data_IF_347402494470
#
_entry.id   IF_347402494470
#
_cell.length_a   1.000
_cell.length_b   1.000
_cell.length_c   1.000
_cell.angle_alpha   90.00
_cell.angle_beta   90.00
_cell.angle_gamma   90.00
#
_symmetry.space_group_name_H-M   'P 1'
#
loop_
_entity.id
_entity.type
_entity.pdbx_description
1 polymer ?
#
# COMPACT_ATOMS: atom_id res chain seq x y z
N UNK A 1 4.29 -19.15 4.86
CA UNK A 1 5.93 -19.07 4.73
C UNK A 1 6.51 -18.79 3.63
N UNK A 2 7.26 -17.94 3.27
CA UNK A 2 7.47 -17.83 1.23
C UNK A 2 9.19 -17.76 1.37
N UNK A 3 9.64 -17.53 0.07
CA UNK A 3 11.21 -17.12 -0.51
C UNK A 3 11.07 -16.29 -1.61
N UNK A 4 11.05 -15.19 -0.95
CA UNK A 4 11.45 -13.78 -2.00
C UNK A 4 12.90 -13.20 -2.61
N UNK A 5 12.71 -13.22 -3.84
CA UNK A 5 14.18 -13.04 -4.50
C UNK A 5 15.04 -11.77 -4.61
N UNK A 6 15.98 -11.10 -4.31
CA UNK A 6 15.83 -9.83 -4.69
C UNK A 6 17.45 -9.57 -5.12
N UNK A 7 17.59 -8.28 -5.44
CA UNK A 7 19.10 -7.86 -6.33
C UNK A 7 20.47 -8.32 -5.06
N UNK A 8 21.28 -8.97 -5.72
CA UNK A 8 22.41 -9.59 -5.01
C UNK A 8 24.06 -8.98 -5.66
N UNK A 9 24.44 -8.46 -4.44
CA UNK A 9 25.74 -7.43 -5.32
C UNK A 9 26.89 -8.58 -5.84
N UNK A 10 26.88 -9.83 -6.05
CA UNK A 10 27.76 -10.48 -7.07
C UNK A 10 26.70 -10.81 -7.98
N UNK A 11 25.70 -9.81 -8.39
CA UNK A 11 24.85 -10.37 -9.86
C UNK A 11 23.92 -11.72 -9.69
N UNK A 12 24.24 -12.43 -8.67
CA UNK A 12 23.23 -13.77 -8.72
C UNK A 12 22.43 -13.16 -7.81
N UNK A 13 21.01 -13.12 -7.84
CA UNK A 13 20.05 -13.22 -7.14
C UNK A 13 19.81 -13.93 -5.56
N UNK A 14 20.11 -13.27 -4.40
CA UNK A 14 19.69 -13.84 -3.35
C UNK A 14 18.20 -14.22 -2.80
N UNK A 15 17.91 -15.69 -2.27
CA UNK A 15 16.22 -15.36 -2.30
C UNK A 15 17.08 -15.03 -0.45
N UNK A 16 15.30 -14.54 0.19
CA UNK A 16 15.13 -14.39 1.47
C UNK A 16 14.00 -15.21 2.06
N UNK A 17 14.46 -16.54 2.70
CA UNK A 17 13.47 -17.15 3.10
C UNK A 17 12.94 -16.34 4.62
N UNK A 18 11.58 -16.40 4.69
CA UNK A 18 10.66 -15.56 5.95
C UNK A 18 9.65 -17.17 6.15
N UNK A 19 10.07 -17.24 7.37
CA UNK A 19 9.03 -18.03 8.37
C UNK A 19 7.95 -18.36 8.66
N UNK A 20 6.70 -18.96 8.94
CA UNK A 20 5.84 -18.83 9.31
C UNK A 20 5.19 -18.03 10.28
N UNK A 21 6.01 -18.24 11.00
CA UNK A 21 6.29 -17.34 12.53
C UNK A 21 6.36 -16.10 12.06
N UNK A 22 7.50 -15.42 11.47
CA UNK A 22 7.83 -13.89 10.88
C UNK A 22 6.39 -13.57 10.07
N UNK A 23 6.15 -14.51 8.96
CA UNK A 23 4.81 -13.55 8.57
C UNK A 23 3.33 -13.53 9.18
N UNK A 24 3.09 -14.39 10.37
CA UNK A 24 2.49 -14.12 11.06
C UNK A 24 1.94 -12.90 11.80
N UNK A 25 3.61 -13.16 12.38
CA UNK A 25 3.77 -11.69 13.14
C UNK A 25 3.31 -10.48 12.17
N UNK A 26 4.03 -10.18 11.18
CA UNK A 26 3.79 -9.23 9.86
C UNK A 26 1.91 -8.87 9.17
N UNK A 27 1.49 -10.25 9.60
CA UNK A 27 -0.11 -10.38 9.22
C UNK A 27 -1.12 -9.69 10.76
N UNK A 28 -0.38 -10.25 11.69
CA UNK A 28 -1.18 -9.58 13.14
C UNK A 28 -1.13 -7.98 13.09
N UNK A 29 0.48 -7.41 12.95
CA UNK A 29 0.41 -6.07 13.06
C UNK A 29 0.42 -5.30 12.21
N UNK A 30 0.14 -5.82 10.85
CA UNK A 30 -1.06 -5.21 9.98
C UNK A 30 -2.23 -5.22 9.99
N UNK A 31 -3.26 -6.08 10.58
CA UNK A 31 -4.44 -6.19 11.44
C UNK A 31 -4.45 -5.37 11.98
N UNK A 32 -3.74 -4.89 13.23
CA UNK A 32 -4.23 -3.89 13.93
C UNK A 32 -4.00 -2.08 13.87
N UNK A 33 -2.70 -2.36 12.78
CA UNK A 33 -2.56 -0.83 11.82
C UNK A 33 -3.67 -0.18 11.06
N UNK A 34 -4.28 -0.79 10.06
CA UNK A 34 -4.98 -0.58 9.88
C UNK A 34 -6.64 -1.01 10.17
N UNK A 35 -6.85 -1.40 11.34
CA UNK A 35 -8.60 -2.26 12.02
C UNK A 35 -9.19 -2.76 11.12
N UNK A 36 -7.89 -4.05 10.16
CA UNK A 36 -8.55 -4.65 9.01
C UNK A 36 -9.65 -6.03 9.40
N UNK A 37 -10.30 -5.72 9.20
CA UNK A 37 -11.75 -7.24 9.12
C UNK A 37 -12.79 -7.29 8.50
N UNK A 38 -13.92 -8.31 8.62
CA UNK A 38 -14.35 -9.09 7.90
C UNK A 38 -14.92 -8.06 6.96
N UNK A 39 -15.60 -6.63 7.05
CA UNK A 39 -16.09 -5.70 6.44
C UNK A 39 -15.22 -4.81 5.61
N UNK A 40 -13.81 -5.58 5.63
CA UNK A 40 -12.52 -4.24 4.71
C UNK A 40 -12.39 -5.11 3.50
N UNK A 41 -12.05 -4.27 3.14
CA UNK A 41 -11.29 -4.67 1.36
C UNK A 41 -9.84 -4.02 0.96
N UNK A 42 -8.82 -4.88 0.66
CA UNK A 42 -8.02 -4.42 -0.14
C UNK A 42 -7.52 -4.80 -1.61
N UNK A 43 -7.03 -3.78 -2.02
CA UNK A 43 -6.58 -4.06 -3.71
C UNK A 43 -5.30 -4.86 -3.64
N UNK A 44 -5.14 -6.06 -4.52
CA UNK A 44 -4.55 -5.92 -4.55
C UNK A 44 -3.28 -5.78 -6.11
N UNK A 45 -2.77 -4.70 -5.93
CA UNK A 45 -2.03 -4.15 -6.82
C UNK A 45 -0.95 -4.31 -7.12
N UNK A 46 0.06 -5.14 -6.04
CA UNK A 46 1.59 -5.33 -6.07
C UNK A 46 2.11 -6.27 -6.76
N UNK A 47 2.61 -6.31 -7.66
CA UNK A 47 3.49 -7.74 -8.11
C UNK A 47 3.74 -8.70 -6.94
N UNK A 48 3.20 -9.72 -7.43
CA UNK A 48 3.87 -10.97 -6.13
C UNK A 48 4.72 -11.18 -6.39
N UNK A 49 5.81 -10.95 -6.82
CA UNK A 49 7.50 -10.95 -6.55
C UNK A 49 8.08 -9.89 -6.04
N UNK A 50 7.38 -8.65 -5.44
CA UNK A 50 7.96 -7.71 -4.52
C UNK A 50 6.87 -8.23 -3.43
N UNK A 51 7.78 -8.26 -2.03
CA UNK A 51 7.28 -8.85 -0.81
C UNK A 51 6.22 -7.90 0.19
N UNK A 52 6.34 -6.92 -0.51
CA UNK A 52 5.21 -5.84 -0.11
C UNK A 52 3.56 -5.90 -0.44
N UNK A 53 3.77 -7.48 -1.49
CA UNK A 53 2.03 -7.64 -1.73
C UNK A 53 1.52 -8.33 -0.58
N UNK A 54 2.55 -9.15 0.10
CA UNK A 54 2.14 -9.81 1.29
C UNK A 54 0.91 -9.78 1.68
N UNK A 55 0.98 -8.47 2.58
CA UNK A 55 -0.54 -8.35 3.23
C UNK A 55 -1.54 -8.40 2.52
N UNK A 56 -1.12 -7.76 1.00
CA UNK A 56 -2.76 -7.57 0.31
C UNK A 56 -3.11 -9.19 -0.13
N UNK A 57 -1.97 -10.57 -0.28
CA UNK A 57 -2.86 -11.69 0.15
C UNK A 57 -3.10 -12.40 1.56
N UNK A 58 -2.57 -12.10 2.38
CA UNK A 58 -3.05 -13.00 3.43
C UNK A 58 -3.45 -12.08 5.08
N UNK A 59 -3.55 -11.17 4.69
CA UNK A 59 -4.19 -9.72 5.39
C UNK A 59 -6.01 -10.47 5.07
N UNK A 60 -6.66 -10.31 4.18
CA UNK A 60 -7.42 -10.65 4.21
C UNK A 60 -8.25 -12.23 4.82
N UNK A 61 -7.23 -13.07 4.15
CA UNK A 61 -7.57 -14.32 4.77
C UNK A 61 -7.34 -14.60 5.91
N UNK A 62 -6.84 -14.08 6.54
CA UNK A 62 -6.72 -13.93 8.48
C UNK A 62 -8.12 -13.56 8.96
N UNK A 63 -8.23 -12.57 8.23
CA UNK A 63 -9.91 -11.45 9.01
C UNK A 63 -10.73 -11.87 8.02
N UNK A 64 -11.49 -12.92 7.20
CA UNK A 64 -12.74 -13.26 6.49
C UNK A 64 -12.79 -11.69 5.45
N UNK A 65 -11.79 -10.64 5.54
CA UNK A 65 -11.93 -9.49 4.23
C UNK A 65 -11.80 -10.16 3.09
N UNK A 66 -11.83 -9.10 2.24
CA UNK A 66 -11.70 -8.73 0.70
C UNK A 66 -10.47 -8.35 -0.05
N UNK A 67 -10.11 -9.67 -0.90
CA UNK A 67 -9.66 -9.36 -2.23
C UNK A 67 -9.57 -8.92 -3.19
N UNK A 68 -9.50 -7.50 -3.67
CA UNK A 68 -9.91 -6.82 -4.94
C UNK A 68 -8.60 -6.72 -6.45
N UNK A 69 -9.33 -7.87 -6.95
CA UNK A 69 -8.43 -7.72 -7.99
C UNK A 69 -8.52 -7.35 -9.68
N UNK A 70 -7.83 -6.46 -9.88
CA UNK A 70 -7.91 -6.03 -11.22
C UNK A 70 -8.29 -7.02 -12.20
N UNK A 71 -8.77 -6.77 -13.40
CA UNK A 71 -8.78 -7.82 -14.47
C UNK A 71 -7.93 -7.23 -15.39
N UNK A 72 -7.12 -6.65 -15.80
CA UNK A 72 -5.52 -6.74 -16.17
C UNK A 72 -4.81 -6.12 -15.11
N UNK A 73 -3.65 -5.97 -15.71
CA UNK A 73 -2.25 -5.65 -14.97
C UNK A 73 -1.94 -4.30 -15.22
N UNK A 74 -2.61 -3.64 -14.11
CA UNK A 74 -2.64 -2.13 -14.37
C UNK A 74 -2.18 -1.45 -13.93
N UNK A 75 -0.58 -1.84 -13.30
CA UNK A 75 0.46 -1.11 -12.48
C UNK A 75 1.35 0.37 -13.58
N UNK A 76 1.10 0.12 -15.14
CA UNK A 76 1.69 0.66 -15.77
C UNK A 76 0.29 1.68 -16.28
N UNK A 77 -0.52 1.75 -16.48
CA UNK A 77 -1.58 2.50 -16.48
C UNK A 77 -2.27 3.43 -15.70
N UNK A 78 -1.60 4.55 -15.20
CA UNK A 78 -2.33 4.91 -13.86
C UNK A 78 -4.00 5.13 -13.75
N UNK A 79 -4.54 5.84 -15.32
CA UNK A 79 -5.99 6.15 -15.04
C UNK A 79 -6.55 4.62 -15.32
N UNK A 80 -6.17 3.49 -15.72
CA UNK A 80 -7.43 2.67 -15.48
C UNK A 80 -7.11 1.85 -14.19
N UNK A 81 -5.93 2.13 -13.29
CA UNK A 81 -5.83 1.60 -11.94
C UNK A 81 -6.44 2.89 -11.09
N UNK A 82 -6.76 4.12 -11.46
CA UNK A 82 -8.04 4.99 -10.65
C UNK A 82 -9.62 4.44 -11.14
N UNK A 83 -9.67 4.12 -12.49
CA UNK A 83 -10.85 3.61 -12.54
C UNK A 83 -11.29 2.83 -11.90
N UNK A 84 -10.43 1.94 -11.99
CA UNK A 84 -10.56 0.12 -11.38
C UNK A 84 -10.90 0.56 -9.86
N UNK A 85 -9.78 1.62 -8.77
CA UNK A 85 -9.97 1.35 -7.54
C UNK A 85 -11.29 2.23 -7.16
N UNK A 86 -11.75 3.11 -8.15
CA UNK A 86 -13.37 3.94 -7.87
C UNK A 86 -14.64 3.01 -8.15
N UNK A 87 -14.01 1.99 -8.88
CA UNK A 87 -15.59 0.81 -8.82
C UNK A 87 -15.58 -0.08 -8.50
N UNK A 88 -14.13 -0.39 -8.09
CA UNK A 88 -13.93 -2.07 -6.55
C UNK A 88 -14.47 -0.95 -5.04
N UNK A 89 -14.18 -0.01 -5.03
CA UNK A 89 -14.23 0.76 -3.55
C UNK A 89 -13.39 0.60 -2.43
N UNK A 90 -12.71 0.11 -2.89
CA UNK A 90 -11.92 -0.78 -2.41
C UNK A 90 -10.91 0.24 -1.15
N UNK A 91 -11.23 -0.35 0.61
CA UNK A 91 -10.35 0.48 1.62
C UNK A 91 -9.24 0.78 1.87
N UNK A 92 -8.31 -0.28 1.18
CA UNK A 92 -7.02 -0.15 1.05
C UNK A 92 -6.50 -0.04 0.25
N UNK A 93 -5.16 0.40 -0.26
CA UNK A 93 -4.27 0.09 -1.54
C UNK A 93 -2.91 0.65 -0.54
N UNK A 94 -2.50 -0.39 -1.27
CA UNK A 94 -0.72 0.07 -1.32
C UNK A 94 0.01 0.82 -2.40
N UNK A 95 1.11 1.45 -2.77
CA UNK A 95 1.34 2.33 -3.23
C UNK A 95 2.87 2.43 -3.05
N UNK A 96 4.11 2.75 -3.81
CA UNK A 96 5.62 3.05 -3.62
C UNK A 96 4.48 4.97 -3.71
N UNK A 97 5.95 5.78 -2.84
CA UNK A 97 5.67 6.96 -3.21
C UNK A 97 5.79 7.71 -4.25
N UNK A 98 6.76 6.93 -5.35
CA UNK A 98 6.66 7.64 -6.57
C UNK A 98 5.65 7.57 -7.70
N UNK A 99 4.79 6.11 -7.60
CA UNK A 99 3.34 5.79 -7.87
C UNK A 99 2.51 6.41 -7.42
N UNK A 100 2.34 7.04 -5.70
CA UNK A 100 1.43 7.99 -5.14
C UNK A 100 1.81 9.20 -5.69
N UNK A 101 2.63 9.76 -6.74
CA UNK A 101 2.83 10.96 -6.70
C UNK A 101 2.78 11.00 -8.69
N UNK A 102 2.76 10.29 -8.71
CA UNK A 102 2.00 9.84 -10.40
C UNK A 102 0.66 9.78 -10.18
N UNK A 103 -0.57 9.21 -9.15
CA UNK A 103 -1.64 9.08 -9.19
C UNK A 103 -2.36 10.09 -8.35
N UNK A 104 -1.74 11.47 -7.72
CA UNK A 104 -2.01 12.39 -7.11
C UNK A 104 -1.77 13.64 -8.16
N UNK A 105 -0.75 12.91 -9.15
CA UNK A 105 -0.81 13.65 -10.49
C UNK A 105 -2.04 13.89 -11.78
N UNK A 106 -2.83 12.64 -11.28
CA UNK A 106 -3.52 12.37 -12.31
C UNK A 106 -5.04 13.22 -11.56
N UNK A 107 -4.59 12.86 -10.38
CA UNK A 107 -6.34 13.15 -9.63
C UNK A 107 -6.49 14.97 -9.72
N UNK A 108 -5.20 15.73 -9.90
CA UNK A 108 -5.04 17.10 -9.40
C UNK A 108 -6.23 17.98 -11.01
N UNK A 109 -5.91 16.51 -12.05
CA UNK A 109 -6.45 17.03 -13.70
C UNK A 109 -7.89 17.01 -13.45
N UNK A 110 -8.52 15.95 -12.42
CA UNK A 110 -9.98 15.22 -12.40
C UNK A 110 -10.31 15.09 -11.35
N UNK A 111 -10.43 16.30 -10.66
CA UNK A 111 -11.29 16.56 -9.14
C UNK A 111 -12.65 15.51 -9.03
N UNK A 112 -13.28 15.59 -9.75
CA UNK A 112 -14.74 15.32 -9.88
C UNK A 112 -14.19 13.63 -9.44
N UNK A 113 -12.67 12.92 -9.77
CA UNK A 113 -13.13 11.53 -9.72
C UNK A 113 -12.07 11.26 -8.26
N UNK A 114 -11.17 12.39 -7.78
CA UNK A 114 -11.40 12.36 -6.27
C UNK A 114 -12.24 12.52 -5.14
N UNK A 115 -13.35 12.63 -5.84
CA UNK A 115 -14.48 12.86 -4.62
C UNK A 115 -15.12 11.67 -4.39
N UNK A 116 -14.94 10.60 -5.64
CA UNK A 116 -15.22 9.19 -6.11
C UNK A 116 -14.88 8.54 -4.51
N UNK A 117 -13.68 8.62 -4.33
CA UNK A 117 -12.73 7.45 -3.07
C UNK A 117 -13.32 7.99 -1.82
N UNK A 118 -14.73 7.64 -2.16
CA UNK A 118 -15.39 7.79 -0.48
C UNK A 118 -15.53 6.73 0.58
N UNK A 119 -14.95 5.72 0.07
CA UNK A 119 -14.76 4.09 0.82
C UNK A 119 -12.91 3.86 1.10
N UNK A 120 -12.69 4.77 0.55
CA UNK A 120 -11.10 4.57 0.78
C UNK A 120 -10.43 5.40 2.26
N UNK A 121 -10.03 4.41 2.67
CA UNK A 121 -9.73 4.53 4.41
C UNK A 121 -8.28 4.79 4.77
N UNK A 122 -7.54 3.88 3.97
CA UNK A 122 -5.75 3.66 4.27
C UNK A 122 -5.29 3.92 2.71
N UNK A 123 -3.78 4.50 2.61
CA UNK A 123 -3.23 4.80 1.71
C UNK A 123 -2.09 3.75 2.58
N UNK A 124 -1.34 2.85 2.09
CA UNK A 124 0.01 2.64 2.60
C UNK A 124 1.36 2.47 1.56
N UNK A 125 2.04 3.82 2.09
CA UNK A 125 3.55 3.70 1.09
C UNK A 125 4.48 2.93 2.10
N UNK A 126 5.41 2.54 1.50
CA UNK A 126 6.48 1.68 1.36
C UNK A 126 7.12 1.75 0.45
N UNK A 127 8.60 1.24 0.80
CA UNK A 127 9.91 1.02 -0.09
C UNK A 127 10.56 1.99 -1.09
N UNK A 128 10.31 2.89 -0.64
CA UNK A 128 10.85 4.72 -0.86
C UNK A 128 10.61 5.74 0.43
N UNK A 129 11.24 6.39 0.29
CA UNK A 129 11.53 7.98 1.32
C UNK A 129 9.91 8.56 1.16
N UNK A 130 9.54 9.00 1.71
CA UNK A 130 8.13 9.62 1.70
C UNK A 130 7.97 10.77 1.60
N UNK A 131 8.29 11.94 0.56
CA UNK A 131 8.46 13.04 0.79
C UNK A 131 7.46 14.05 1.17
N UNK A 132 7.18 15.11 2.18
CA UNK A 132 6.98 15.58 2.80
C UNK A 132 5.73 16.27 2.08
N UNK A 133 6.00 17.25 0.77
CA UNK A 133 5.59 17.71 -0.59
C UNK A 133 4.38 16.74 -0.52
N UNK A 134 4.41 15.21 -1.27
CA UNK A 134 3.43 14.37 -1.44
C UNK A 134 2.51 13.76 -0.33
N UNK A 135 2.77 14.24 0.97
CA UNK A 135 2.05 14.11 2.01
C UNK A 135 0.78 15.53 1.89
N UNK A 136 1.38 16.43 1.79
CA UNK A 136 0.91 17.82 2.14
C UNK A 136 -0.56 17.88 0.26
N UNK A 137 0.14 17.25 -0.39
CA UNK A 137 -0.71 16.82 -1.88
C UNK A 137 -1.99 16.14 -1.50
N UNK A 138 -1.36 14.83 -0.74
CA UNK A 138 -2.01 14.10 -0.87
C UNK A 138 -3.67 14.43 -0.18
N UNK A 139 -3.30 14.91 1.33
CA UNK A 139 -4.20 15.29 1.55
C UNK A 139 -5.18 16.85 1.57
N UNK A 140 -4.71 17.52 0.37
CA UNK A 140 -5.45 18.67 -0.34
C UNK A 140 -6.59 17.53 -1.33
N UNK A 141 -6.32 16.30 -1.50
CA UNK A 141 -6.85 15.76 -2.66
C UNK A 141 -8.12 14.41 -1.91
N UNK A 142 -7.48 13.65 -0.78
CA UNK A 142 -8.04 12.82 -0.43
C UNK A 142 -8.41 13.20 1.31
N UNK A 143 -8.69 14.25 1.57
CA UNK A 143 -8.92 15.02 3.15
C UNK A 143 -9.76 13.94 3.82
N UNK A 144 -9.83 12.69 4.04
CA UNK A 144 -10.66 11.66 4.27
C UNK A 144 -10.02 10.52 4.75
N UNK A 145 -9.01 10.43 3.80
CA UNK A 145 -8.02 9.24 3.69
C UNK A 145 -6.87 9.28 5.03
N UNK A 146 -6.44 7.98 5.28
CA UNK A 146 -5.59 7.98 6.33
C UNK A 146 -4.21 7.73 5.31
N UNK A 147 -2.74 8.32 5.36
CA UNK A 147 -1.75 8.26 5.05
C UNK A 147 -0.76 7.33 5.69
N UNK A 148 -0.30 6.24 5.31
CA UNK A 148 0.52 5.32 6.10
C UNK A 148 1.73 5.52 5.71
N UNK A 149 3.17 5.78 6.32
CA UNK A 149 4.43 5.41 6.10
C UNK A 149 5.00 4.32 6.50
N UNK A 150 5.41 3.28 5.99
CA UNK A 150 6.23 2.48 6.21
C UNK A 150 7.23 1.74 5.74
N UNK A 151 8.10 1.48 6.60
CA UNK A 151 9.48 0.99 6.40
C UNK A 151 9.49 -0.57 7.05
N UNK A 152 11.19 -1.09 5.44
CA UNK A 152 11.20 -2.70 5.98
C UNK A 152 11.90 -2.80 5.13
N UNK A 153 13.32 -3.54 5.32
CA UNK A 153 13.94 -4.74 3.99
C UNK A 153 13.10 -5.57 3.89
N UNK A 154 12.98 -6.27 2.80
CA UNK A 154 12.60 -7.88 2.35
C UNK A 154 12.81 -9.03 3.76
N UNK A 155 14.41 -8.40 4.20
CA UNK A 155 14.85 -9.50 4.93
C UNK A 155 14.23 -9.46 6.51
N UNK A 156 13.44 -8.22 6.74
CA UNK A 156 12.65 -8.17 7.61
C UNK A 156 11.49 -8.52 7.74
N UNK A 157 10.68 -9.17 6.57
CA UNK A 157 9.50 -9.27 6.24
C UNK A 157 8.64 -8.03 6.13
N UNK A 158 8.60 -7.53 4.69
CA UNK A 158 8.05 -5.85 4.51
C UNK A 158 7.98 -4.75 5.34
N UNK A 159 7.80 -4.58 6.31
CA UNK A 159 7.60 -3.53 7.23
C UNK A 159 8.24 -3.84 8.72
N UNK A 160 8.82 -2.74 9.44
CA UNK A 160 9.33 -3.05 11.06
C UNK A 160 8.75 -1.63 11.36
N UNK A 161 8.41 -0.59 10.71
CA UNK A 161 8.13 0.25 11.27
C UNK A 161 7.16 1.26 10.60
N UNK A 162 6.26 2.28 11.20
CA UNK A 162 5.12 2.82 10.42
C UNK A 162 4.97 3.75 11.32
N UNK A 163 4.25 4.77 10.80
CA UNK A 163 4.14 6.30 10.67
C UNK A 163 2.85 6.68 10.23
N UNK A 164 1.47 6.43 10.96
CA UNK A 164 0.39 7.78 10.25
C UNK A 164 0.90 9.43 10.22
N UNK A 165 0.99 9.28 8.67
CA UNK A 165 1.27 11.11 8.77
C UNK A 165 0.06 11.60 8.76
N UNK A 166 0.67 13.13 9.80
CA UNK A 166 -0.14 13.87 9.88
C UNK A 166 -1.07 14.71 8.92
N UNK A 167 -1.94 15.17 9.28
CA UNK A 167 -2.88 15.96 8.53
C UNK A 167 -2.15 17.60 8.45
N UNK A 168 -2.19 17.38 9.42
CA UNK A 168 -1.85 19.27 9.79
C UNK A 168 -0.27 19.45 8.94
N UNK A 169 -0.42 20.73 8.43
CA UNK A 169 1.41 21.04 9.22
C UNK A 169 2.04 20.82 10.21
N UNK A 170 2.58 19.44 10.49
CA UNK A 170 3.55 19.97 11.85
C UNK A 170 5.01 19.82 10.99
N UNK A 171 5.41 21.06 11.28
CA UNK A 171 7.09 20.36 11.30
C UNK A 171 7.61 19.46 11.99
N UNK A 172 7.68 18.27 11.47
CA UNK A 172 8.47 17.82 12.35
C UNK A 172 9.98 17.99 12.37
N UNK A 173 10.49 17.66 13.19
CA UNK A 173 11.72 18.50 14.02
C UNK A 173 13.10 17.67 13.43
#
# INVERSE_FOLDING_TARGET
AYIMHTSGSTGIPKGVPVSQATLLNLVDWYIDMIDFSEGTSISQLTRPAFDVSIPEFFVPFATGGTIVLPTTQLQAQIMQTIEFLVESRANVIQMVPTLLRRFLGTLERLPHVADRFTDLKYVVCNGEPLPDSVRRRFYSLLANTTLVNSYGPTECCVAVSYHYCSRADMDLP
#
